data_IF_480466763779
#
_entry.id   IF_480466763779
#
_cell.length_a   1.000
_cell.length_b   1.000
_cell.length_c   1.000
_cell.angle_alpha   90.00
_cell.angle_beta   90.00
_cell.angle_gamma   90.00
#
_symmetry.space_group_name_H-M   'P 1'
#
loop_
_entity.id
_entity.type
_entity.pdbx_description
1 polymer ?
#
# COMPACT_ATOMS: atom_id res chain seq x y z
N UNK A 1 -20.79 -4.89 13.83
CA UNK A 1 -21.95 -3.99 14.78
C UNK A 1 -23.18 -3.61 13.09
N UNK A 2 -24.18 -4.22 12.75
CA UNK A 2 -24.88 -3.56 11.97
C UNK A 2 -25.45 -2.32 12.18
N UNK A 3 -25.90 -1.74 10.95
CA UNK A 3 -26.40 -0.14 11.31
C UNK A 3 -27.97 -0.23 10.40
N UNK A 4 -28.49 0.72 10.87
CA UNK A 4 -29.82 0.84 10.31
C UNK A 4 -30.08 2.02 9.33
N UNK A 5 -29.74 2.50 8.07
CA UNK A 5 -30.53 3.16 7.30
C UNK A 5 -31.20 3.94 7.43
N UNK A 6 -32.09 4.83 7.28
CA UNK A 6 -33.51 5.92 7.62
C UNK A 6 -33.21 7.09 6.58
N UNK A 7 -33.76 6.98 5.32
CA UNK A 7 -34.09 7.57 4.43
C UNK A 7 -35.30 8.43 5.06
N UNK A 8 -35.57 9.73 4.86
CA UNK A 8 -36.37 10.49 5.21
C UNK A 8 -36.44 11.31 3.45
N UNK A 9 -37.36 10.98 3.06
CA UNK A 9 -37.85 12.34 1.27
C UNK A 9 -38.78 13.24 1.98
N UNK A 10 -38.28 14.50 1.56
CA UNK A 10 -38.93 15.65 2.16
C UNK A 10 -39.36 16.83 1.08
N UNK A 11 -40.80 17.14 1.26
CA UNK A 11 -41.16 17.51 0.26
C UNK A 11 -42.32 18.94 1.01
N UNK A 12 -41.51 20.69 1.06
CA UNK A 12 -40.44 20.66 0.64
C UNK A 12 -38.59 19.92 1.30
N UNK A 13 -37.79 20.25 0.34
CA UNK A 13 -36.39 19.87 1.67
C UNK A 13 -35.96 20.64 2.04
N UNK A 14 -36.10 21.69 2.34
CA UNK A 14 -36.05 23.02 3.17
C UNK A 14 -36.47 24.01 3.99
N UNK A 15 -36.60 23.97 5.20
CA UNK A 15 -36.07 23.85 6.02
C UNK A 15 -35.74 22.42 7.21
N UNK A 16 -36.47 21.24 6.47
CA UNK A 16 -36.47 20.30 7.20
C UNK A 16 -35.25 19.90 7.31
N UNK A 17 -34.92 19.56 6.36
CA UNK A 17 -33.67 18.66 6.17
C UNK A 17 -32.91 19.34 7.30
N UNK A 18 -32.21 20.75 7.19
CA UNK A 18 -31.36 21.20 8.76
C UNK A 18 -31.66 20.45 10.07
N UNK A 19 -33.18 20.84 10.26
CA UNK A 19 -34.01 20.50 11.30
C UNK A 19 -33.93 18.73 11.78
N UNK A 20 -33.38 18.13 10.78
CA UNK A 20 -33.55 16.59 10.71
C UNK A 20 -31.90 16.20 11.06
N UNK A 21 -30.98 17.06 10.83
CA UNK A 21 -30.08 16.74 11.35
C UNK A 21 -29.54 17.25 12.95
N UNK A 22 -29.80 18.39 13.29
CA UNK A 22 -30.11 18.48 14.53
C UNK A 22 -30.48 17.49 15.33
N UNK A 23 -32.09 17.17 15.14
CA UNK A 23 -32.59 16.01 16.00
C UNK A 23 -32.41 14.57 15.97
N UNK A 24 -31.79 14.69 14.54
CA UNK A 24 -31.62 12.71 14.41
C UNK A 24 -30.00 12.92 14.96
N UNK A 25 -29.33 13.82 15.11
CA UNK A 25 -28.33 13.73 16.10
C UNK A 25 -27.92 13.79 17.58
N UNK A 26 -29.12 14.32 17.94
CA UNK A 26 -29.28 14.39 19.40
C UNK A 26 -30.21 12.80 19.83
N UNK A 27 -30.47 12.46 18.78
CA UNK A 27 -31.28 11.03 18.93
C UNK A 27 -30.45 9.51 18.49
N UNK A 28 -28.59 9.89 18.47
CA UNK A 28 -27.88 9.07 18.38
C UNK A 28 -27.60 8.42 16.97
N UNK A 29 -28.06 9.17 15.71
CA UNK A 29 -27.83 8.65 14.65
C UNK A 29 -26.20 9.17 14.31
N UNK A 30 -25.19 8.88 13.93
CA UNK A 30 -24.08 8.99 14.01
C UNK A 30 -23.48 9.50 12.80
N UNK A 31 -24.02 9.46 11.01
CA UNK A 31 -23.92 9.87 9.94
C UNK A 31 -24.59 10.45 9.83
N UNK A 32 -24.77 10.96 8.03
CA UNK A 32 -26.07 11.62 7.20
C UNK A 32 -25.11 11.30 6.13
N UNK A 33 -26.32 11.31 5.05
CA UNK A 33 -25.89 11.26 3.66
C UNK A 33 -26.80 12.17 2.85
N UNK A 34 -26.41 13.22 2.32
CA UNK A 34 -27.50 14.11 1.32
C UNK A 34 -27.89 13.40 -0.11
N UNK A 35 -29.42 13.33 -0.28
CA UNK A 35 -30.03 13.23 -1.45
C UNK A 35 -30.95 14.28 -2.12
N UNK A 36 -31.12 14.01 -3.40
CA UNK A 36 -31.49 15.10 -3.91
C UNK A 36 -32.81 15.85 -3.20
N UNK A 37 -33.72 14.15 -2.96
CA UNK A 37 -35.06 14.77 -2.34
C UNK A 37 -35.30 14.31 -1.22
N UNK A 38 -34.06 14.50 -0.49
CA UNK A 38 -34.31 14.36 1.39
C UNK A 38 -32.78 13.52 1.78
N UNK A 39 -32.88 13.25 3.01
CA UNK A 39 -31.73 13.14 3.74
C UNK A 39 -31.65 11.31 4.31
N UNK A 40 -30.45 10.40 3.25
CA UNK A 40 -30.23 9.28 4.86
C UNK A 40 -29.52 9.43 5.92
N UNK A 41 -30.22 8.84 6.85
CA UNK A 41 -29.54 8.94 8.44
C UNK A 41 -29.02 7.38 8.72
N UNK A 42 -27.95 7.14 9.45
CA UNK A 42 -27.72 6.09 9.54
C UNK A 42 -27.40 6.30 11.37
N UNK A 43 -27.46 4.74 12.44
CA UNK A 43 -27.91 4.66 13.33
C UNK A 43 -27.34 3.16 13.96
N UNK A 44 -26.67 2.61 14.55
CA UNK A 44 -26.25 1.60 15.14
C UNK A 44 -27.69 0.63 15.53
N UNK A 45 -27.64 -0.54 14.61
CA UNK A 45 -28.90 -1.51 14.62
C UNK A 45 -29.26 -1.63 16.08
N UNK A 46 -28.33 -1.74 17.54
CA UNK A 46 -28.85 -2.13 18.81
C UNK A 46 -29.38 -0.70 19.48
N UNK A 47 -28.84 0.24 18.77
CA UNK A 47 -29.42 1.88 19.34
C UNK A 47 -31.00 2.44 18.39
N UNK A 48 -31.13 1.38 17.77
CA UNK A 48 -32.12 1.80 16.74
C UNK A 48 -33.89 1.39 17.29
N UNK A 49 -34.71 2.07 17.28
CA UNK A 49 -36.03 2.03 17.58
C UNK A 49 -36.57 2.34 16.69
N UNK A 50 -37.84 1.99 16.47
CA UNK A 50 -39.17 3.25 15.50
C UNK A 50 -39.54 4.40 16.44
N UNK A 51 -39.30 3.89 17.98
CA UNK A 51 -39.92 5.12 18.77
C UNK A 51 -38.87 6.29 18.58
N UNK A 52 -37.89 6.41 17.98
CA UNK A 52 -36.68 7.56 17.65
C UNK A 52 -37.69 8.29 16.53
N UNK A 53 -38.25 7.58 15.51
CA UNK A 53 -38.60 8.23 14.39
C UNK A 53 -40.55 9.12 14.77
N UNK A 54 -40.81 8.90 16.03
CA UNK A 54 -41.88 9.41 15.84
C UNK A 54 -41.74 11.06 16.65
N UNK A 55 -42.59 11.45 16.29
CA UNK A 55 -43.17 13.21 16.89
C UNK A 55 -41.60 14.00 16.38
N UNK A 56 -41.24 13.71 15.41
CA UNK A 56 -40.01 14.65 14.36
C UNK A 56 -40.57 15.98 14.35
N UNK A 57 -40.02 16.90 14.66
CA UNK A 57 -40.14 18.01 14.69
C UNK A 57 -40.87 18.58 13.60
N UNK A 58 -40.05 18.26 12.55
CA UNK A 58 -40.14 18.07 10.92
C UNK A 58 -41.85 17.70 10.46
N UNK A 59 -42.56 17.03 11.23
CA UNK A 59 -43.83 16.44 11.31
C UNK A 59 -44.74 17.26 11.71
N UNK A 60 -44.49 18.55 12.47
CA UNK A 60 -45.58 19.59 13.10
C UNK A 60 -45.43 20.61 11.80
N UNK A 61 -44.73 20.90 10.93
CA UNK A 61 -44.50 21.77 9.62
C UNK A 61 -45.30 22.01 8.74
N UNK A 62 -46.00 23.20 9.06
CA UNK A 62 -47.28 23.17 8.15
C UNK A 62 -47.08 23.24 6.28
N UNK A 63 -47.98 22.40 5.41
CA UNK A 63 -47.01 22.04 4.14
C UNK A 63 -45.86 21.07 3.60
N UNK A 64 -45.35 20.26 4.90
CA UNK A 64 -44.37 19.60 4.81
C UNK A 64 -44.55 18.05 4.57
N UNK A 65 -44.00 17.53 4.11
CA UNK A 65 -44.62 16.02 3.60
C UNK A 65 -43.01 15.15 3.90
N UNK A 66 -43.15 14.53 4.62
CA UNK A 66 -42.62 13.41 5.18
C UNK A 66 -42.27 11.76 4.75
N UNK A 67 -41.67 11.04 3.96
CA UNK A 67 -41.78 10.01 3.71
C UNK A 67 -40.85 9.29 4.22
N UNK A 68 -40.76 8.12 4.90
CA UNK A 68 -39.49 7.41 5.99
C UNK A 68 -39.73 5.82 5.51
N UNK A 69 -38.31 5.26 4.67
CA UNK A 69 -38.32 4.29 4.80
C UNK A 69 -36.76 4.08 5.42
N UNK A 70 -37.32 2.48 5.92
CA UNK A 70 -35.97 2.09 6.84
C UNK A 70 -34.80 0.67 6.31
N UNK A 71 -34.17 0.41 5.97
CA UNK A 71 -33.18 -0.29 5.84
C UNK A 71 -32.63 -0.94 6.84
N UNK A 72 -32.09 -2.44 6.56
CA UNK A 72 -31.41 -2.56 7.79
C UNK A 72 -30.00 -3.12 6.86
N UNK A 73 -28.92 -1.90 7.49
CA UNK A 73 -27.91 -2.56 6.63
C UNK A 73 -26.74 -4.06 7.01
N UNK A 74 -26.97 -4.64 6.73
CA UNK A 74 -26.84 -6.03 6.54
C UNK A 74 -24.58 -5.71 7.19
N UNK A 75 -24.39 -6.45 7.81
CA UNK A 75 -23.01 -6.35 8.71
C UNK A 75 -22.14 -7.29 7.65
N UNK A 76 -21.88 -6.30 6.56
CA UNK A 76 -20.92 -6.37 5.00
C UNK A 76 -19.35 -6.53 5.90
N UNK A 77 -19.02 -8.00 5.78
CA UNK A 77 -17.50 -7.61 6.43
C UNK A 77 -16.48 -7.68 5.41
N UNK A 78 -16.68 -6.35 5.42
CA UNK A 78 -15.31 -5.61 4.71
C UNK A 78 -14.29 -6.53 4.33
N UNK A 79 -13.33 -6.29 5.48
CA UNK A 79 -12.69 -7.54 5.72
C UNK A 79 -12.62 -8.75 4.34
N UNK A 80 -13.90 -9.19 4.52
CA UNK A 80 -14.00 -10.51 3.88
C UNK A 80 -14.12 -10.16 2.37
N UNK A 81 -14.92 -8.93 2.24
CA UNK A 81 -14.56 -8.40 1.05
C UNK A 81 -13.74 -8.32 0.32
N UNK A 82 -12.75 -7.49 0.89
CA UNK A 82 -11.62 -6.89 0.39
C UNK A 82 -10.73 -8.04 0.38
N UNK A 83 -10.78 -8.89 1.26
CA UNK A 83 -9.93 -10.58 1.04
C UNK A 83 -10.40 -10.73 -0.39
N UNK A 84 -11.40 -11.42 -0.35
CA UNK A 84 -11.99 -11.89 -2.18
C UNK A 84 -11.20 -11.45 -2.72
N UNK A 85 -10.74 -9.96 -2.88
CA UNK A 85 -10.40 -9.35 -4.22
C UNK A 85 -9.06 -8.86 -4.47
N UNK A 86 -8.48 -9.34 -3.55
CA UNK A 86 -6.90 -9.50 -3.37
C UNK A 86 -6.36 -10.33 -3.64
N UNK A 87 -5.79 -10.54 -4.84
CA UNK A 87 -5.43 -11.58 -5.48
C UNK A 87 -3.60 -11.87 -5.23
N UNK A 88 -3.41 -12.94 -4.88
CA UNK A 88 -2.05 -13.31 -5.03
C UNK A 88 -1.43 -13.02 -6.73
N UNK A 89 0.23 -12.38 -6.52
CA UNK A 89 0.50 -12.06 -7.53
C UNK A 89 2.04 -13.38 -8.21
N UNK A 90 1.70 -13.71 -8.99
CA UNK A 90 2.83 -14.38 -9.55
C UNK A 90 3.65 -14.12 -10.49
N UNK A 91 4.97 -14.14 -10.11
CA UNK A 91 6.40 -13.63 -10.89
C UNK A 91 7.45 -14.87 -11.07
N UNK A 92 6.82 -15.13 -12.46
CA UNK A 92 7.95 -16.02 -13.38
C UNK A 92 7.35 -17.40 -13.26
N UNK A 93 6.17 -17.75 -12.57
CA UNK A 93 5.75 -19.24 -12.30
C UNK A 93 6.22 -19.78 -10.98
N UNK A 94 7.30 -19.18 -10.70
CA UNK A 94 7.71 -19.61 -9.57
C UNK A 94 7.66 -19.52 -8.59
N UNK A 95 7.64 -17.90 -8.35
CA UNK A 95 7.41 -17.02 -7.16
C UNK A 95 5.59 -16.45 -7.14
N UNK A 96 5.34 -16.63 -5.86
CA UNK A 96 3.72 -15.82 -5.44
C UNK A 96 4.03 -14.88 -4.05
N UNK A 97 3.68 -13.65 -4.42
CA UNK A 97 3.43 -12.71 -2.93
C UNK A 97 1.80 -12.64 -2.71
N UNK A 98 1.76 -13.45 -1.55
CA UNK A 98 0.33 -13.40 -1.24
C UNK A 98 0.23 -13.27 0.40
N UNK A 99 -1.32 -12.69 0.77
CA UNK A 99 -1.25 -12.60 1.83
C UNK A 99 -1.46 -13.74 2.66
N UNK A 100 -1.78 -13.56 4.20
CA UNK A 100 -1.26 -14.32 4.62
C UNK A 100 -3.06 -15.38 5.05
N UNK A 101 -3.60 -14.62 4.48
CA UNK A 101 -5.31 -15.09 4.41
C UNK A 101 -5.46 -16.75 2.77
N UNK A 102 -4.59 -16.24 2.18
CA UNK A 102 -4.14 -17.37 0.76
C UNK A 102 -4.06 -18.31 1.19
N UNK A 103 -5.14 -19.09 0.79
CA UNK A 103 -4.66 -20.64 0.87
C UNK A 103 -3.91 -21.09 -0.39
N UNK A 104 -2.56 -21.49 -0.77
CA UNK A 104 -1.77 -22.01 -1.62
C UNK A 104 -1.26 -22.99 -1.82
N UNK A 105 -1.51 -23.65 -2.78
CA UNK A 105 -0.42 -25.11 -2.96
C UNK A 105 0.99 -24.36 -3.16
N UNK A 106 1.55 -25.56 -2.52
CA UNK A 106 3.46 -25.37 -2.74
C UNK A 106 4.08 -24.93 -3.84
N UNK A 107 4.74 -23.58 -3.81
CA UNK A 107 5.49 -23.40 -4.58
C UNK A 107 6.76 -22.64 -4.42
N UNK A 108 8.21 -23.20 -5.68
CA UNK A 108 8.98 -22.83 -5.33
C UNK A 108 9.69 -21.65 -4.23
N UNK A 109 9.02 -20.48 -4.18
CA UNK A 109 9.40 -19.02 -3.56
C UNK A 109 7.79 -18.81 -2.65
N UNK A 110 7.72 -19.16 -2.14
CA UNK A 110 6.13 -18.31 -1.75
C UNK A 110 6.63 -17.27 -0.23
N UNK A 111 5.86 -16.23 -0.63
CA UNK A 111 6.23 -14.49 0.35
C UNK A 111 5.00 -14.56 0.71
N UNK A 112 5.10 -14.52 2.01
CA UNK A 112 3.62 -14.42 2.80
C UNK A 112 3.75 -12.12 3.05
N UNK A 113 3.00 -12.12 2.16
CA UNK A 113 2.84 -10.65 2.74
C UNK A 113 1.55 -10.08 3.09
N UNK A 114 1.92 -9.32 4.93
CA UNK A 114 0.58 -8.69 5.28
C UNK A 114 0.58 -7.49 4.45
N UNK A 115 -0.72 -7.51 3.56
CA UNK A 115 -0.85 -5.69 3.15
C UNK A 115 -1.08 -5.09 4.51
N UNK A 116 -1.00 -4.31 4.82
CA UNK A 116 -0.91 -2.95 5.72
C UNK A 116 -1.01 -1.39 4.78
N UNK A 117 -0.84 -0.77 5.59
CA UNK A 117 -1.10 0.74 4.90
C UNK A 117 0.36 1.21 4.06
N UNK A 118 1.47 -0.02 3.91
CA UNK A 118 2.85 0.56 3.69
C UNK A 118 2.72 -0.08 2.32
N UNK A 119 3.26 0.51 0.99
CA UNK A 119 3.63 0.02 0.08
C UNK A 119 4.69 -1.27 -0.06
N UNK A 120 4.37 -1.85 -1.69
CA UNK A 120 5.43 -2.98 -1.95
C UNK A 120 4.44 -4.29 -1.84
N UNK A 121 3.14 -4.30 -1.84
CA UNK A 121 2.36 -5.62 -1.73
C UNK A 121 2.09 -6.66 -3.11
N UNK A 122 3.03 -6.12 -3.64
CA UNK A 122 3.55 -6.70 -5.20
C UNK A 122 2.46 -6.62 -6.36
N UNK A 123 1.09 -5.81 -6.09
CA UNK A 123 0.22 -5.48 -7.30
C UNK A 123 0.67 -4.49 -7.79
N UNK A 124 1.42 -3.57 -7.53
CA UNK A 124 2.26 -2.26 -8.35
C UNK A 124 3.27 -2.75 -9.22
N UNK A 125 3.45 -2.05 -10.30
CA UNK A 125 4.14 -2.41 -11.95
C UNK A 125 5.49 -2.34 -11.03
N UNK A 126 6.06 -1.50 -10.50
CA UNK A 126 6.99 -1.23 -9.66
C UNK A 126 7.42 -1.82 -8.95
N UNK A 127 6.89 -2.83 -8.28
CA UNK A 127 7.38 -4.03 -7.41
C UNK A 127 7.39 -5.42 -7.83
N UNK A 128 6.49 -5.49 -8.95
CA UNK A 128 6.59 -6.25 -10.37
C UNK A 128 7.69 -6.63 -10.89
N UNK A 129 7.91 -5.65 -11.48
CA UNK A 129 9.26 -5.30 -11.80
C UNK A 129 10.29 -5.50 -11.81
N UNK A 130 10.82 -5.09 -10.34
CA UNK A 130 11.62 -5.34 -9.09
C UNK A 130 11.81 -6.64 -8.89
N UNK A 131 10.75 -7.37 -8.78
CA UNK A 131 10.60 -8.63 -7.98
C UNK A 131 11.15 -9.83 -9.40
N UNK A 132 10.81 -9.25 -10.74
CA UNK A 132 11.04 -9.94 -11.39
C UNK A 132 12.31 -9.95 -11.86
N UNK A 133 13.30 -8.74 -11.94
CA UNK A 133 14.19 -8.69 -12.24
C UNK A 133 15.33 -9.56 -10.91
N UNK A 134 14.85 -9.65 -9.76
CA UNK A 134 15.95 -9.92 -8.89
C UNK A 134 15.97 -11.52 -9.43
N UNK A 135 15.27 -12.24 -9.74
CA UNK A 135 15.34 -13.42 -10.88
C UNK A 135 16.52 -13.62 -11.68
N UNK A 136 17.03 -12.12 -12.08
CA UNK A 136 17.84 -12.53 -13.26
C UNK A 136 19.31 -12.30 -12.88
N UNK A 137 19.09 -11.92 -11.28
CA UNK A 137 20.63 -11.92 -10.86
C UNK A 137 21.36 -13.02 -10.22
N UNK A 138 22.66 -13.31 -9.94
CA UNK A 138 23.15 -14.33 -9.02
C UNK A 138 23.13 -13.93 -7.72
N UNK A 139 21.94 -13.88 -6.84
CA UNK A 139 22.16 -13.11 -5.64
C UNK A 139 22.85 -14.06 -4.68
N UNK A 140 23.37 -15.05 -4.88
CA UNK A 140 24.07 -16.03 -3.95
C UNK A 140 25.35 -15.47 -2.81
N UNK A 141 25.06 -15.20 -1.71
CA UNK A 141 26.14 -15.22 -0.57
C UNK A 141 26.41 -13.40 -1.15
N UNK A 142 25.91 -12.85 -1.58
CA UNK A 142 26.06 -11.30 -1.76
C UNK A 142 25.65 -10.65 -0.80
N UNK A 143 26.14 -9.38 -0.08
CA UNK A 143 25.35 -8.48 0.52
C UNK A 143 24.67 -7.24 -0.04
N UNK A 144 23.30 -7.13 0.03
CA UNK A 144 22.25 -6.23 -0.22
C UNK A 144 21.62 -4.92 0.08
N UNK A 145 21.75 -4.07 0.05
CA UNK A 145 20.49 -2.46 0.10
C UNK A 145 19.17 -2.88 -0.54
N UNK A 146 18.10 -2.82 0.00
CA UNK A 146 16.32 -2.05 -0.01
C UNK A 146 16.32 -1.00 0.37
N UNK A 147 16.66 -0.29 -0.16
CA UNK A 147 16.22 1.53 0.54
C UNK A 147 14.75 1.71 0.08
N UNK A 148 13.84 2.13 1.44
CA UNK A 148 12.52 2.39 1.26
C UNK A 148 11.65 0.88 0.86
N UNK A 149 11.98 0.12 1.87
CA UNK A 149 11.91 -1.30 2.12
C UNK A 149 10.33 -1.33 1.96
N UNK A 150 9.52 -0.40 2.26
CA UNK A 150 8.41 -0.94 2.26
C UNK A 150 7.24 -2.17 3.10
N UNK A 151 6.78 -3.29 2.48
CA UNK A 151 6.51 -4.15 3.15
C UNK A 151 7.81 -5.24 3.38
N UNK A 152 8.65 -4.87 3.13
CA UNK A 152 9.99 -5.49 2.45
C UNK A 152 10.37 -6.90 1.82
N UNK A 153 9.28 -7.15 1.35
CA UNK A 153 9.10 -7.36 -0.35
C UNK A 153 10.23 -8.23 -0.88
N UNK A 154 10.92 -6.92 -1.21
CA UNK A 154 12.19 -7.22 -2.11
C UNK A 154 13.36 -7.65 -1.32
N UNK A 155 13.47 -7.07 -0.26
CA UNK A 155 14.59 -7.83 0.84
C UNK A 155 14.28 -9.30 0.93
N UNK A 156 13.01 -9.63 1.52
CA UNK A 156 12.48 -10.83 1.92
C UNK A 156 12.99 -11.85 0.48
N UNK A 157 12.58 -11.32 -0.94
CA UNK A 157 12.81 -12.34 -2.24
C UNK A 157 14.37 -12.60 -2.10
N UNK A 158 15.18 -11.70 -2.33
CA UNK A 158 16.53 -11.65 -1.84
C UNK A 158 17.11 -12.65 -1.11
N UNK A 159 16.78 -12.25 -0.04
CA UNK A 159 17.14 -13.73 0.94
C UNK A 159 16.76 -14.86 0.44
N UNK A 160 15.20 -15.22 0.34
CA UNK A 160 15.27 -16.84 -0.59
C UNK A 160 15.96 -16.71 -1.64
N UNK A 161 16.05 -15.60 -2.65
CA UNK A 161 17.32 -16.39 -3.67
C UNK A 161 18.82 -16.58 -3.29
N UNK A 162 19.18 -16.33 -2.11
CA UNK A 162 20.01 -16.47 -1.63
C UNK A 162 21.04 -15.78 -0.76
N UNK A 163 20.82 -14.04 -1.09
CA UNK A 163 21.38 -12.94 -0.21
C UNK A 163 22.01 -13.59 1.11
N UNK A 164 23.24 -13.06 1.82
CA UNK A 164 23.91 -13.46 2.57
C UNK A 164 23.47 -12.30 3.79
N UNK A 165 24.10 -11.11 3.48
CA UNK A 165 23.39 -10.03 4.41
C UNK A 165 22.50 -8.99 3.47
N UNK A 166 21.33 -8.79 4.46
CA UNK A 166 20.32 -7.55 3.92
C UNK A 166 20.01 -6.94 4.20
N UNK A 167 20.55 -5.20 4.19
CA UNK A 167 19.88 -4.11 4.99
C UNK A 167 18.51 -3.60 4.34
N UNK A 168 17.62 -3.80 5.14
CA UNK A 168 16.38 -3.37 4.85
C UNK A 168 16.02 -1.69 5.45
N UNK A 169 15.83 -0.54 4.83
CA UNK A 169 15.73 0.52 5.36
C UNK A 169 14.63 1.28 4.99
N UNK A 170 13.37 1.80 5.97
CA UNK A 170 12.72 2.91 5.62
C UNK A 170 12.65 3.76 6.63
N UNK A 171 12.29 5.38 6.08
CA UNK A 171 12.02 6.45 6.52
C UNK A 171 10.85 6.11 7.91
N UNK A 172 9.58 5.55 6.81
CA UNK A 172 8.30 5.54 7.66
C UNK A 172 7.75 4.38 8.57
N UNK A 173 8.04 5.08 10.00
CA UNK A 173 7.68 3.95 11.19
C UNK A 173 6.71 2.79 10.48
N UNK A 174 5.31 2.90 9.98
CA UNK A 174 4.62 2.03 9.57
C UNK A 174 5.50 0.77 9.06
N UNK A 175 6.27 1.55 7.83
CA UNK A 175 6.95 1.01 6.97
C UNK A 175 7.79 -0.14 7.22
N UNK A 176 8.30 0.43 8.71
CA UNK A 176 9.62 -0.68 9.68
C UNK A 176 9.16 -1.15 10.30
N UNK A 177 8.02 -1.30 10.47
CA UNK A 177 7.42 -2.26 11.57
C UNK A 177 6.65 -3.62 10.56
N UNK A 178 6.40 -2.67 9.45
CA UNK A 178 5.48 -4.12 8.65
C UNK A 178 6.68 -4.70 8.09
N UNK A 179 7.80 -4.40 7.60
CA UNK A 179 8.86 -5.12 7.02
C UNK A 179 9.56 -6.37 7.83
N UNK A 180 9.50 -5.43 9.52
CA UNK A 180 9.97 -6.32 10.87
C UNK A 180 8.74 -7.50 11.21
N UNK A 181 7.49 -7.36 10.83
CA UNK A 181 6.57 -8.24 10.80
C UNK A 181 6.13 -9.44 9.70
N UNK A 182 6.85 -9.01 8.13
CA UNK A 182 6.67 -10.00 6.90
C UNK A 182 7.89 -10.08 7.26
N UNK A 183 9.30 -10.46 7.71
CA UNK A 183 10.23 -11.18 7.81
C UNK A 183 10.31 -12.22 8.95
N UNK A 184 9.04 -11.62 10.02
CA UNK A 184 8.98 -12.52 11.00
C UNK A 184 7.64 -13.96 9.97
N UNK A 185 6.32 -13.62 9.32
CA UNK A 185 6.09 -14.09 8.33
C UNK A 185 6.92 -15.04 7.40
N UNK A 186 7.92 -14.55 6.66
CA UNK A 186 8.73 -15.50 6.03
C UNK A 186 9.80 -15.95 6.57
N UNK A 187 9.80 -16.03 8.00
CA UNK A 187 11.07 -16.55 8.77
C UNK A 187 12.72 -16.25 8.25
N UNK A 188 12.54 -14.86 7.30
CA UNK A 188 13.92 -14.52 7.49
C UNK A 188 14.91 -14.85 8.49
N UNK A 189 15.93 -14.72 7.86
CA UNK A 189 17.07 -14.41 9.14
C UNK A 189 18.54 -13.51 9.14
N UNK A 190 18.32 -13.23 7.59
CA UNK A 190 19.56 -12.51 7.08
C UNK A 190 19.17 -11.11 6.50
N UNK A 191 17.97 -10.73 7.10
CA UNK A 191 17.34 -9.22 7.02
C UNK A 191 17.74 -8.74 8.82
N UNK A 192 18.56 -6.85 8.56
CA UNK A 192 18.17 -6.68 8.82
C UNK A 192 17.65 -5.27 9.05
N UNK A 193 16.69 -4.81 9.47
CA UNK A 193 15.85 -4.07 9.23
C UNK A 193 15.67 -2.60 9.98
N UNK A 194 16.22 -2.00 9.58
CA UNK A 194 16.73 0.07 10.18
C UNK A 194 15.91 0.66 9.91
N UNK A 195 15.09 1.84 10.64
CA UNK A 195 14.43 3.10 10.55
C UNK A 195 15.17 4.14 10.39
N UNK A 196 14.90 5.15 8.93
CA UNK A 196 16.13 6.20 8.37
C UNK A 196 15.75 6.25 7.13
N UNK A 197 17.08 7.12 6.49
CA UNK A 197 17.40 7.05 5.07
C UNK A 197 18.43 6.69 5.17
N UNK A 198 18.99 7.59 3.90
CA UNK A 198 20.40 7.16 3.42
C UNK A 198 21.80 7.86 4.08
N UNK A 199 22.08 8.68 5.47
CA UNK A 199 22.50 8.79 6.49
C UNK A 199 23.22 7.44 6.55
N UNK A 200 22.31 6.56 7.00
CA UNK A 200 22.44 5.09 7.52
C UNK A 200 23.50 4.65 6.65
N UNK A 201 23.91 5.17 5.61
CA UNK A 201 24.52 4.38 4.86
C UNK A 201 26.34 4.37 4.89
N UNK A 202 26.81 5.05 5.83
CA UNK A 202 27.98 5.57 5.58
C UNK A 202 28.96 4.16 5.93
N UNK A 203 30.05 4.23 5.83
CA UNK A 203 30.90 2.88 5.33
C UNK A 203 30.58 1.69 4.56
N UNK A 204 29.20 1.72 3.73
CA UNK A 204 28.66 0.29 3.94
C UNK A 204 28.68 0.02 2.41
N UNK A 205 28.85 -1.20 1.88
CA UNK A 205 29.01 -1.69 0.74
C UNK A 205 28.37 -2.93 0.34
N UNK A 206 27.74 -2.86 -1.01
CA UNK A 206 27.24 -3.51 -1.35
C UNK A 206 27.69 -4.10 -2.35
N UNK A 207 26.86 -5.16 -2.72
CA UNK A 207 27.48 -5.56 -4.88
C UNK A 207 25.42 -5.70 -5.53
N UNK A 208 24.54 -5.71 -4.53
CA UNK A 208 23.49 -4.95 -5.24
C UNK A 208 22.73 -3.89 -4.17
N UNK A 209 22.41 -2.63 -4.35
CA UNK A 209 20.99 -2.03 -4.25
C UNK A 209 19.61 -1.64 -4.90
N UNK A 210 18.75 -2.12 -4.08
CA UNK A 210 17.63 -1.79 -4.27
C UNK A 210 16.83 -0.81 -3.84
N UNK A 211 16.12 0.25 -4.93
CA UNK A 211 15.68 1.36 -4.69
C UNK A 211 14.56 1.45 -5.21
N UNK A 212 13.01 1.40 -4.77
CA UNK A 212 11.75 1.43 -4.96
C UNK A 212 11.00 2.70 -4.62
N UNK A 213 11.75 4.01 -4.85
CA UNK A 213 11.34 5.08 -4.03
C UNK A 213 10.89 6.09 -4.92
N UNK A 214 10.09 7.53 -4.54
CA UNK A 214 9.77 8.50 -5.65
C UNK A 214 10.86 9.25 -6.48
N UNK A 215 10.94 9.18 -7.57
CA UNK A 215 11.79 10.30 -8.68
C UNK A 215 12.98 10.74 -7.86
N UNK A 216 12.36 11.86 -6.91
CA UNK A 216 12.91 13.19 -6.69
C UNK A 216 14.17 12.59 -5.29
N UNK A 217 13.83 11.63 -4.15
CA UNK A 217 14.90 11.01 -3.53
C UNK A 217 15.39 10.16 -4.47
N UNK A 218 15.31 9.27 -5.41
CA UNK A 218 16.51 8.90 -6.33
C UNK A 218 17.44 9.52 -7.01
N UNK A 219 16.87 11.07 -6.81
CA UNK A 219 18.40 11.61 -7.84
C UNK A 219 18.95 12.86 -6.79
N UNK A 220 18.62 12.94 -5.93
CA UNK A 220 18.84 13.03 -4.78
C UNK A 220 20.07 11.83 -4.25
N UNK A 221 19.67 10.99 -3.90
CA UNK A 221 20.64 9.70 -3.28
C UNK A 221 21.56 9.13 -4.19
N UNK A 222 21.52 9.35 -5.55
CA UNK A 222 21.84 8.54 -6.44
C UNK A 222 23.34 8.38 -6.36
N UNK A 223 24.35 9.28 -6.10
CA UNK A 223 25.35 10.00 -5.58
C UNK A 223 26.08 9.06 -3.96
N UNK A 224 25.26 8.63 -3.20
CA UNK A 224 25.63 7.76 -1.63
C UNK A 224 25.18 6.46 -2.23
N UNK A 225 24.24 6.03 -3.19
CA UNK A 225 24.26 4.57 -4.01
C UNK A 225 25.56 4.01 -4.74
N UNK A 226 25.80 5.09 -5.60
CA UNK A 226 26.80 4.97 -5.61
C UNK A 226 28.03 4.77 -5.25
N UNK A 227 28.45 5.25 -3.98
CA UNK A 227 29.55 5.29 -3.11
C UNK A 227 29.19 4.04 -2.65
N UNK A 228 28.22 3.62 -2.14
CA UNK A 228 28.23 2.51 -1.35
C UNK A 228 27.96 1.14 -2.12
N UNK A 229 28.42 1.47 -3.73
CA UNK A 229 28.59 0.19 -4.30
C UNK A 229 29.98 -0.38 -4.93
N UNK A 230 30.31 -1.43 -4.68
CA UNK A 230 30.98 -2.47 -5.03
C UNK A 230 31.30 -2.34 -6.77
N UNK A 231 32.89 -2.50 -6.81
CA UNK A 231 32.71 -2.08 -8.54
C UNK A 231 32.33 -3.50 -9.12
N UNK A 232 31.44 -3.09 -10.03
CA UNK A 232 30.55 -4.13 -10.88
C UNK A 232 29.47 -4.82 -10.55
N UNK A 233 28.96 -4.03 -8.88
CA UNK A 233 27.92 -4.13 -8.08
C UNK A 233 26.67 -2.85 -9.28
N UNK A 234 25.75 -3.49 -8.81
CA UNK A 234 24.13 -3.49 -9.70
C UNK A 234 23.63 -2.16 -8.95
N UNK A 235 22.58 -1.34 -9.21
CA UNK A 235 21.83 -0.53 -9.02
C UNK A 235 20.51 -0.58 -9.57
N UNK A 236 18.95 -0.85 -8.94
CA UNK A 236 18.32 -1.15 -9.21
C UNK A 236 17.08 -0.36 -8.83
N UNK A 237 17.01 0.98 -9.56
CA UNK A 237 15.92 1.84 -9.45
C UNK A 237 14.81 1.61 -9.91
N UNK A 238 13.18 2.05 -9.29
CA UNK A 238 12.16 2.09 -9.71
C UNK A 238 11.23 3.00 -9.05
N UNK A 239 10.05 2.86 -8.88
CA UNK A 239 9.01 4.45 -8.28
C UNK A 239 9.38 5.60 -9.25
N UNK A 240 9.21 5.58 -10.45
CA UNK A 240 9.41 6.92 -11.42
C UNK A 240 8.65 5.91 -12.99
N UNK A 241 8.02 6.99 -13.97
CA UNK A 241 7.87 7.06 -14.66
C UNK A 241 8.83 6.68 -16.16
N UNK A 242 8.47 6.01 -17.12
CA UNK A 242 9.15 5.86 -18.33
C UNK A 242 9.77 6.87 -18.95
N UNK A 243 8.92 8.39 -18.82
CA UNK A 243 9.77 9.91 -18.92
C UNK A 243 10.87 10.25 -17.97
N UNK A 244 10.99 9.93 -17.07
CA UNK A 244 11.86 9.73 -16.15
C UNK A 244 12.78 9.15 -16.50
N UNK A 245 13.51 8.58 -16.81
CA UNK A 245 14.70 7.51 -17.32
C UNK A 245 15.80 8.40 -17.53
N UNK A 246 15.36 9.13 -18.82
CA UNK A 246 16.08 9.66 -19.08
C UNK A 246 17.17 10.66 -18.43
N UNK A 247 16.39 11.36 -17.51
CA UNK A 247 17.25 12.10 -16.16
C UNK A 247 17.82 11.30 -15.35
N UNK A 248 17.13 10.25 -14.88
CA UNK A 248 17.77 9.31 -13.70
C UNK A 248 19.30 8.64 -14.66
N UNK A 249 19.00 8.14 -15.95
CA UNK A 249 20.82 8.19 -16.56
C UNK A 249 21.48 8.83 -16.79
N UNK A 250 21.02 10.14 -16.83
CA UNK A 250 22.07 11.07 -16.81
C UNK A 250 22.92 11.18 -15.46
N UNK A 251 21.94 11.36 -14.37
CA UNK A 251 22.30 11.40 -13.23
C UNK A 251 23.21 10.37 -12.75
N UNK A 252 22.96 9.15 -12.97
CA UNK A 252 23.96 7.91 -12.77
C UNK A 252 25.10 8.07 -13.40
N UNK A 253 25.08 8.59 -14.65
CA UNK A 253 26.20 8.24 -15.90
C UNK A 253 27.69 9.43 -14.70
N UNK A 254 26.69 11.00 -14.38
CA UNK A 254 27.62 11.81 -13.66
C UNK A 254 28.18 11.13 -12.48
N UNK A 255 27.65 10.18 -11.79
CA UNK A 255 27.95 9.28 -10.54
C UNK A 255 28.63 8.11 -11.13
N UNK A 256 29.61 8.10 -12.14
CA UNK A 256 30.09 6.74 -12.27
C UNK A 256 29.29 5.46 -12.56
N UNK A 257 28.32 5.59 -12.75
CA UNK A 257 26.94 4.37 -12.86
C UNK A 257 26.96 4.18 -14.81
N UNK A 258 26.95 2.88 -15.32
CA UNK A 258 27.13 2.52 -16.48
C UNK A 258 25.12 2.47 -16.53
N UNK A 259 24.97 2.36 -17.72
CA UNK A 259 23.54 1.85 -18.35
C UNK A 259 23.61 0.38 -18.03
N UNK A 260 22.73 -0.31 -17.95
CA UNK A 260 22.64 -1.98 -17.97
C UNK A 260 21.24 -2.19 -18.83
N UNK A 261 20.28 -1.75 -18.45
CA UNK A 261 18.49 -1.93 -19.15
C UNK A 261 17.81 -1.34 -18.39
N UNK A 262 16.59 -1.24 -18.94
CA UNK A 262 15.81 -0.86 -18.80
C UNK A 262 14.59 -1.70 -18.98
N UNK A 263 13.41 -1.96 -18.00
CA UNK A 263 11.80 -2.45 -17.95
C UNK A 263 11.11 -1.98 -17.90
N UNK A 264 10.11 -2.06 -18.59
CA UNK A 264 8.57 -1.37 -18.40
C UNK A 264 7.39 -1.72 -18.28
N UNK A 265 6.70 -1.81 -17.51
CA UNK A 265 5.22 -2.08 -17.79
C UNK A 265 3.91 -0.71 -17.26
N UNK A 266 2.89 -0.63 -18.12
CA UNK A 266 2.15 0.09 -17.88
C UNK A 266 2.50 1.55 -17.37
N UNK A 267 3.48 2.43 -18.37
CA UNK A 267 4.44 3.42 -18.20
C UNK A 267 4.93 3.84 -16.67
N UNK A 268 5.60 2.68 -15.92
CA UNK A 268 6.15 2.67 -15.04
C UNK A 268 8.05 1.99 -15.16
N UNK A 269 8.65 2.36 -15.07
CA UNK A 269 10.30 2.22 -15.39
C UNK A 269 10.79 1.36 -14.10
N UNK A 270 11.58 -0.09 -14.55
CA UNK A 270 13.04 -0.35 -13.21
C UNK A 270 13.97 -0.10 -14.19
N UNK A 271 15.04 0.64 -13.89
CA UNK A 271 16.46 1.53 -14.35
C UNK A 271 17.52 0.20 -13.51
N UNK A 272 17.94 -0.62 -14.53
CA UNK A 272 19.34 -1.45 -13.72
C UNK A 272 20.61 -0.69 -14.33
N UNK A 273 21.67 -0.21 -13.21
CA UNK A 273 22.70 0.76 -13.29
C UNK A 273 24.16 -0.42 -12.79
N UNK A 274 25.01 -0.72 -13.25
CA UNK A 274 26.18 -0.76 -12.96
C UNK A 274 27.60 0.12 -12.50
N UNK A 275 28.21 -0.05 -11.27
CA UNK A 275 29.21 0.49 -10.97
C UNK A 275 30.54 0.18 -11.57
N UNK A 276 31.16 1.20 -12.22
CA UNK A 276 31.99 1.29 -12.84
C UNK A 276 33.92 1.29 -12.24
#
# INVERSE_FOLDING_TARGET
>A
MGYIEVYFKLEPLLPAREILYAELGDKGFEAFEDEVDGVRAYIKQEQFTEFLLKDLMISGIEDQKVDVSIKTIANQNWNALWESNFDPIIINSKCIIRAPFHAIDKVEYDLIISPQMSFGTGHHETTFLMSKELFSLDLKSIDLLDMGSGTGVLAILAEKLGAKNIKAIDIEEGAYINTIDNCKLNNTKNIIVEKGDSELLEDSLFQVILANINKNILLQDISVYSSCLTIGGKLLLSGFFTTDVAELRNEASDNGLKFVKVEEKNNWAMLMLEKL
#
